data_IF_774160180213
#
_entry.id   IF_774160180213
#
_cell.length_a   1.000
_cell.length_b   1.000
_cell.length_c   1.000
_cell.angle_alpha   90.00
_cell.angle_beta   90.00
_cell.angle_gamma   90.00
#
_symmetry.space_group_name_H-M   'P 1'
#
loop_
_entity.id
_entity.type
_entity.pdbx_description
1 polymer ?
#
# COMPACT_ATOMS: atom_id res chain seq x y z
N UNK A 1 22.02 -16.11 73.06
CA UNK A 1 22.59 -15.64 71.97
C UNK A 1 22.02 -15.89 70.61
N UNK A 2 21.58 -14.66 70.12
CA UNK A 2 21.68 -15.10 68.10
C UNK A 2 21.67 -13.35 67.97
N UNK A 3 22.18 -13.33 66.94
CA UNK A 3 23.06 -12.18 66.87
C UNK A 3 21.87 -10.66 66.12
N UNK A 4 21.96 -9.93 66.35
CA UNK A 4 21.43 -8.63 65.93
C UNK A 4 21.78 -8.59 64.14
N UNK A 5 20.96 -7.97 63.50
CA UNK A 5 21.03 -7.08 62.15
C UNK A 5 20.19 -6.03 62.30
N UNK A 6 20.78 -5.00 62.19
CA UNK A 6 20.58 -3.49 61.75
C UNK A 6 20.38 -3.51 60.37
N UNK A 7 19.51 -3.29 59.97
CA UNK A 7 19.52 -2.75 58.13
C UNK A 7 18.96 -1.80 58.21
N UNK A 8 20.29 -0.39 58.26
CA UNK A 8 20.35 0.77 57.69
C UNK A 8 19.73 1.11 56.66
N UNK A 9 19.03 2.05 55.72
CA UNK A 9 19.15 3.32 55.20
C UNK A 9 19.42 2.84 53.87
N UNK A 10 18.52 3.49 52.81
CA UNK A 10 18.72 3.59 51.76
C UNK A 10 17.90 3.92 50.64
N UNK A 11 17.30 5.28 50.76
CA UNK A 11 16.35 5.37 49.44
C UNK A 11 17.02 5.55 47.92
N UNK A 12 16.71 4.72 46.93
CA UNK A 12 16.93 4.90 45.64
C UNK A 12 15.67 5.52 44.96
N UNK A 13 16.11 6.65 44.78
CA UNK A 13 14.63 7.79 43.84
C UNK A 13 14.75 6.87 42.55
N UNK A 14 13.87 6.40 41.98
CA UNK A 14 13.65 5.95 40.88
C UNK A 14 13.27 7.32 39.67
N UNK A 15 14.18 8.11 39.07
CA UNK A 15 13.71 9.06 38.10
C UNK A 15 13.15 8.10 37.18
N UNK A 16 12.00 8.44 36.79
CA UNK A 16 11.17 8.22 35.59
C UNK A 16 11.53 8.95 34.84
N UNK A 17 12.68 8.48 33.67
CA UNK A 17 12.91 9.37 32.37
C UNK A 17 11.81 9.30 31.32
N UNK A 18 10.50 10.21 31.57
CA UNK A 18 9.76 9.51 30.49
C UNK A 18 10.60 10.40 28.98
N UNK A 19 11.08 9.58 28.61
CA UNK A 19 11.38 9.64 27.03
C UNK A 19 9.72 9.80 26.16
N UNK A 20 9.79 10.90 25.92
CA UNK A 20 8.49 11.29 24.77
C UNK A 20 8.65 10.60 23.18
N UNK A 21 8.32 9.09 23.27
CA UNK A 21 7.94 8.56 22.07
C UNK A 21 7.29 9.83 20.90
N UNK A 22 8.27 10.34 20.41
CA UNK A 22 8.00 11.31 18.76
C UNK A 22 7.16 10.21 18.21
N UNK A 23 5.59 10.06 18.07
CA UNK A 23 4.78 9.15 17.11
C UNK A 23 5.14 9.91 15.54
N UNK A 24 6.03 9.70 14.82
CA UNK A 24 5.46 10.48 13.38
C UNK A 24 4.85 9.36 12.93
N UNK A 25 3.10 9.81 12.86
CA UNK A 25 2.03 8.87 12.22
C UNK A 25 2.19 9.88 10.74
N UNK A 26 2.83 8.72 9.82
CA UNK A 26 3.37 8.58 8.66
C UNK A 26 1.71 9.06 7.86
N UNK A 27 1.18 9.93 7.29
CA UNK A 27 0.10 9.75 6.64
C UNK A 27 -0.44 8.73 5.86
N UNK A 28 -1.37 8.43 5.11
CA UNK A 28 -1.59 7.24 4.84
C UNK A 28 -1.15 7.71 2.95
N UNK A 29 -0.90 6.84 2.23
CA UNK A 29 0.07 7.32 0.77
C UNK A 29 -1.22 7.22 0.09
N UNK A 30 -1.72 8.35 -0.85
CA UNK A 30 -3.06 8.25 -1.27
C UNK A 30 -3.04 6.82 -2.20
N UNK A 31 -4.18 6.45 -1.92
CA UNK A 31 -4.88 5.02 -3.10
C UNK A 31 -4.63 5.74 -4.25
N UNK A 32 -4.12 4.61 -4.75
CA UNK A 32 -4.40 4.34 -6.35
C UNK A 32 -5.99 4.88 -7.64
N UNK A 33 -6.18 5.60 -8.07
CA UNK A 33 -7.46 5.77 -8.68
C UNK A 33 -7.89 4.25 -9.33
N UNK A 34 -9.28 3.45 -9.24
CA UNK A 34 -9.87 2.86 -10.14
C UNK A 34 -9.86 2.91 -11.49
N UNK A 35 -9.56 2.11 -12.20
CA UNK A 35 -9.60 2.09 -13.89
C UNK A 35 -8.23 2.53 -14.29
N UNK A 36 -8.15 2.76 -15.44
CA UNK A 36 -6.80 3.13 -15.86
C UNK A 36 -6.17 4.76 -15.61
N UNK A 37 -4.84 4.27 -15.31
CA UNK A 37 -4.31 5.76 -14.92
C UNK A 37 -2.65 5.79 -15.46
N UNK A 38 -1.89 7.14 -15.08
CA UNK A 38 -1.14 7.06 -15.18
C UNK A 38 -0.06 7.83 -14.22
N UNK A 39 1.38 7.45 -14.29
CA UNK A 39 2.10 8.03 -13.33
C UNK A 39 3.78 8.21 -13.81
N UNK A 40 3.97 9.49 -14.21
CA UNK A 40 5.10 9.66 -14.82
C UNK A 40 5.56 8.97 -15.99
N UNK A 41 6.07 7.86 -15.79
CA UNK A 41 6.35 7.07 -17.71
C UNK A 41 5.78 5.99 -17.42
N UNK A 42 4.73 5.62 -16.47
CA UNK A 42 4.06 4.61 -16.41
C UNK A 42 2.46 4.68 -16.48
N UNK A 43 1.88 3.39 -17.00
CA UNK A 43 0.57 3.45 -17.42
C UNK A 43 -0.47 1.98 -16.41
N UNK A 44 -0.95 2.32 -15.82
CA UNK A 44 -1.73 1.12 -15.08
C UNK A 44 -3.43 0.89 -14.61
N UNK A 45 -3.11 -0.13 -14.65
CA UNK A 45 -5.03 -0.30 -14.68
C UNK A 45 -5.21 -0.72 -13.13
N UNK A 46 -6.28 -0.11 -12.46
CA UNK A 46 -6.41 -0.60 -11.04
C UNK A 46 -8.12 -1.05 -10.72
N UNK A 47 -7.94 -2.55 -10.81
CA UNK A 47 -9.21 -2.98 -10.41
C UNK A 47 -9.82 -2.92 -9.13
N UNK A 48 -10.32 -1.85 -8.58
CA UNK A 48 -10.99 -2.25 -7.28
C UNK A 48 -12.15 -2.69 -7.52
N UNK A 49 -12.54 -4.12 -6.62
CA UNK A 49 -12.86 -4.46 -6.55
C UNK A 49 -12.90 -5.08 -4.59
N UNK A 50 -13.92 -5.56 -3.88
CA UNK A 50 -13.67 -6.13 -2.55
C UNK A 50 -14.05 -7.98 -2.50
N UNK A 51 -15.02 -8.32 -3.75
CA UNK A 51 -15.05 -9.74 -4.08
C UNK A 51 -14.26 -10.62 -4.86
N UNK A 52 -13.24 -9.98 -5.16
CA UNK A 52 -12.29 -10.98 -5.08
C UNK A 52 -12.02 -11.18 -6.71
N UNK A 53 -13.27 -10.51 -7.57
CA UNK A 53 -13.69 -11.06 -8.73
C UNK A 53 -12.32 -10.60 -9.82
N UNK A 54 -11.76 -11.10 -11.04
CA UNK A 54 -11.19 -10.79 -11.99
C UNK A 54 -11.77 -10.67 -13.40
N UNK A 55 -11.46 -9.44 -14.06
CA UNK A 55 -12.22 -9.12 -15.49
C UNK A 55 -11.16 -8.83 -16.48
N UNK A 56 -11.95 -8.61 -17.51
CA UNK A 56 -11.06 -8.67 -18.82
C UNK A 56 -11.24 -7.08 -18.96
N UNK A 57 -9.89 -6.59 -19.61
CA UNK A 57 -9.86 -5.54 -19.56
C UNK A 57 -9.51 -5.11 -20.98
N UNK A 58 -9.53 -4.42 -22.01
CA UNK A 58 -9.28 -3.95 -23.21
C UNK A 58 -8.13 -2.79 -23.34
N UNK A 59 -6.72 -2.91 -23.70
CA UNK A 59 -5.78 -2.53 -23.76
C UNK A 59 -5.04 -1.66 -24.73
N UNK A 60 -5.56 -0.70 -24.80
CA UNK A 60 -5.18 0.43 -26.15
C UNK A 60 -3.79 0.68 -25.94
N UNK A 61 -3.36 0.69 -27.67
CA UNK A 61 -1.90 0.60 -27.83
C UNK A 61 -1.42 1.72 -28.85
N UNK A 62 -0.61 2.60 -28.78
CA UNK A 62 -0.43 3.75 -29.59
C UNK A 62 0.01 3.07 -31.31
N UNK A 63 0.76 1.93 -30.94
CA UNK A 63 1.69 1.63 -32.46
C UNK A 63 1.09 0.36 -32.36
N UNK A 64 0.50 -0.24 -31.78
CA UNK A 64 0.50 -1.85 -31.99
C UNK A 64 -1.20 -2.22 -32.11
N UNK A 65 -1.34 -3.79 -32.29
CA UNK A 65 -3.05 -3.72 -31.71
C UNK A 65 -3.02 -3.85 -30.69
N UNK A 66 -4.16 -3.18 -29.83
CA UNK A 66 -5.08 -3.54 -28.51
C UNK A 66 -5.05 -4.98 -28.15
N UNK A 67 -5.07 -5.24 -26.97
CA UNK A 67 -5.03 -6.81 -26.75
C UNK A 67 -6.11 -6.69 -25.25
N UNK A 68 -6.18 -7.84 -25.53
CA UNK A 68 -7.57 -8.32 -23.80
C UNK A 68 -6.24 -9.08 -23.18
N UNK A 69 -6.91 -8.77 -21.64
CA UNK A 69 -5.91 -9.07 -20.67
C UNK A 69 -6.78 -9.10 -19.48
N UNK A 70 -7.11 -10.79 -19.00
CA UNK A 70 -7.44 -11.11 -17.51
C UNK A 70 -6.95 -10.17 -16.42
N UNK A 71 -7.22 -9.20 -15.81
CA UNK A 71 -6.53 -8.72 -14.25
C UNK A 71 -7.41 -9.20 -13.01
N UNK A 72 -7.11 -9.29 -12.29
CA UNK A 72 -7.51 -9.73 -10.39
C UNK A 72 -7.52 -8.28 -10.10
N UNK A 73 -8.12 -8.27 -8.91
CA UNK A 73 -8.19 -7.05 -7.52
C UNK A 73 -6.23 -6.45 -7.70
N UNK A 74 -6.71 -4.99 -7.67
CA UNK A 74 -5.41 -4.46 -7.43
C UNK A 74 -4.88 -3.76 -8.48
N UNK A 75 -3.80 -3.08 -8.52
CA UNK A 75 -3.07 -2.60 -9.37
C UNK A 75 -2.19 -3.04 -10.27
N UNK A 76 -2.50 -2.77 -11.62
CA UNK A 76 -1.62 -3.97 -13.14
C UNK A 76 -0.93 -2.90 -13.57
N UNK A 77 0.55 -2.58 -13.73
CA UNK A 77 1.25 -2.53 -15.04
C UNK A 77 1.11 -2.55 -16.88
N UNK A 78 0.57 -1.96 -17.09
CA UNK A 78 0.13 -2.03 -18.59
C UNK A 78 1.11 -2.01 -19.62
N UNK A 79 2.14 -0.95 -18.73
CA UNK A 79 3.22 -0.02 -20.09
C UNK A 79 3.25 1.27 -19.84
N UNK A 80 4.77 1.62 -20.49
CA UNK A 80 4.97 2.84 -20.63
C UNK A 80 3.54 3.88 -20.96
N UNK A 81 3.69 5.21 -20.40
CA UNK A 81 2.32 5.77 -20.50
C UNK A 81 2.57 6.42 -22.46
N UNK A 82 4.09 6.31 -22.60
CA UNK A 82 4.23 6.79 -24.15
C UNK A 82 3.39 5.93 -25.24
N UNK A 83 3.25 4.54 -24.92
CA UNK A 83 2.93 3.64 -25.71
C UNK A 83 1.49 3.01 -25.14
N UNK A 84 0.69 3.29 -24.16
CA UNK A 84 -0.94 2.79 -23.68
C UNK A 84 -1.50 3.93 -23.82
N UNK A 85 -2.40 4.17 -24.27
CA UNK A 85 -3.64 4.98 -24.54
C UNK A 85 -4.76 5.15 -23.55
N UNK A 86 -5.18 3.98 -23.22
CA UNK A 86 -5.74 4.15 -22.00
C UNK A 86 -6.18 2.22 -22.07
N UNK A 87 -7.06 2.06 -20.93
CA UNK A 87 -7.16 0.44 -21.04
C UNK A 87 -9.31 0.89 -19.95
N UNK A 88 -10.03 -0.09 -20.14
CA UNK A 88 -10.95 -0.42 -19.99
C UNK A 88 -11.84 -1.25 -19.78
N UNK A 89 -12.53 -1.85 -18.55
CA UNK A 89 -13.02 -2.98 -17.99
C UNK A 89 -14.05 -3.16 -19.66
N UNK A 90 -14.43 -4.00 -20.39
CA UNK A 90 -14.79 -4.71 -21.27
C UNK A 90 -16.07 -5.77 -20.91
N UNK A 91 -16.86 -5.69 -19.58
CA UNK A 91 -18.24 -6.01 -18.42
C UNK A 91 -18.23 -7.58 -18.77
N UNK A 92 -17.08 -8.07 -18.95
CA UNK A 92 -16.89 -9.76 -18.83
C UNK A 92 -15.72 -10.39 -17.58
N UNK A 93 -16.15 -11.54 -17.03
CA UNK A 93 -14.76 -11.71 -15.88
C UNK A 93 -14.27 -12.66 -16.47
N UNK A 94 -13.37 -13.15 -15.92
CA UNK A 94 -12.05 -14.46 -16.02
C UNK A 94 -11.70 -14.82 -14.59
#
# INVERSE_FOLDING_TARGET
MRRTFTNALGSAALVLASLGAVTTTASPAAADPCGFFETGSDAFYNHCTSDGSRVVIKVEVALAPDYERCVGPGKHWLGSASKIQGAYYVGRTC
#
